data_IF_628975876187
#
_entry.id   IF_628975876187
#
_cell.length_a   1.000
_cell.length_b   1.000
_cell.length_c   1.000
_cell.angle_alpha   90.00
_cell.angle_beta   90.00
_cell.angle_gamma   90.00
#
_symmetry.space_group_name_H-M   'P 1'
#
loop_
_entity.id
_entity.type
_entity.pdbx_description
1 polymer ?
#
# COMPACT_ATOMS: atom_id res chain seq x y z
N UNK A 1 -4.99 6.62 18.24
CA UNK A 1 -5.03 7.41 19.00
C UNK A 1 -3.34 8.10 18.80
N UNK A 2 -2.65 9.04 19.02
CA UNK A 2 -0.83 9.11 18.26
C UNK A 2 0.07 8.65 19.83
N UNK A 3 0.67 7.76 18.89
CA UNK A 3 1.46 6.71 20.11
C UNK A 3 2.53 7.83 21.07
N UNK A 4 2.99 6.78 21.89
CA UNK A 4 3.69 7.60 23.05
C UNK A 4 5.12 7.68 22.67
N UNK A 5 5.43 8.80 23.10
CA UNK A 5 6.75 9.34 22.49
C UNK A 5 8.34 8.82 23.18
N UNK A 6 9.06 7.97 22.53
CA UNK A 6 9.80 6.97 23.20
C UNK A 6 11.55 7.91 23.00
N UNK A 7 12.47 7.13 23.91
CA UNK A 7 13.49 7.93 23.71
C UNK A 7 14.91 7.23 24.64
N UNK A 8 16.12 7.32 24.10
CA UNK A 8 16.76 6.95 25.18
C UNK A 8 16.57 6.47 26.71
N UNK A 9 17.04 5.20 26.90
CA UNK A 9 16.67 4.74 28.24
C UNK A 9 15.29 4.10 28.54
N UNK A 10 14.28 4.23 27.59
CA UNK A 10 13.20 3.40 27.86
C UNK A 10 13.57 1.48 27.34
N UNK A 11 13.50 0.79 28.24
CA UNK A 11 13.64 -0.74 27.83
C UNK A 11 12.53 -1.50 27.85
N UNK A 12 12.54 -2.48 27.38
CA UNK A 12 11.55 -3.61 27.04
C UNK A 12 10.17 -2.88 26.77
N UNK A 13 10.34 -2.34 25.58
CA UNK A 13 9.36 -1.12 24.96
C UNK A 13 8.76 -1.72 23.57
N UNK A 14 7.56 -2.12 23.42
CA UNK A 14 6.94 -2.56 22.43
C UNK A 14 7.24 -1.43 21.51
N UNK A 15 6.79 0.36 21.40
CA UNK A 15 7.39 1.20 20.43
C UNK A 15 9.00 1.20 20.18
N UNK A 16 9.41 0.79 20.76
CA UNK A 16 10.74 0.80 20.68
C UNK A 16 11.30 -0.36 19.62
N UNK A 17 10.73 -1.45 19.93
CA UNK A 17 11.17 -2.88 19.35
C UNK A 17 10.29 -2.14 17.84
N UNK A 18 9.36 -1.53 17.25
CA UNK A 18 9.02 -1.09 16.08
C UNK A 18 10.20 -0.12 15.49
N UNK A 19 10.20 0.80 16.23
CA UNK A 19 11.12 2.02 15.86
C UNK A 19 12.20 1.40 15.41
N UNK A 20 13.01 0.46 15.97
CA UNK A 20 14.14 -0.20 15.41
C UNK A 20 13.53 -1.22 14.43
N UNK A 21 12.98 -1.37 14.15
CA UNK A 21 12.48 -2.34 12.78
C UNK A 21 12.16 -1.49 11.87
N UNK A 22 11.54 -0.27 11.79
CA UNK A 22 11.09 0.52 10.88
C UNK A 22 12.83 1.28 10.34
N UNK A 23 13.48 1.38 11.29
CA UNK A 23 14.57 2.03 10.80
C UNK A 23 15.71 1.42 10.46
N UNK A 24 15.57 -0.16 10.58
CA UNK A 24 16.33 -0.88 9.75
C UNK A 24 15.94 -1.01 8.60
N UNK A 25 14.83 -1.49 8.55
CA UNK A 25 14.31 -1.48 7.13
C UNK A 25 14.54 0.12 5.98
N UNK A 26 14.61 1.13 6.48
CA UNK A 26 15.26 2.15 5.90
C UNK A 26 16.50 2.00 6.10
N UNK A 27 17.44 1.30 6.47
CA UNK A 27 19.03 0.56 6.01
C UNK A 27 19.72 1.60 7.39
N UNK A 28 19.37 2.13 8.74
CA UNK A 28 19.60 2.66 9.44
C UNK A 28 20.09 1.77 10.64
N UNK A 29 21.50 2.04 11.16
CA UNK A 29 21.73 0.89 11.76
C UNK A 29 21.41 0.74 13.40
N UNK A 30 20.62 -0.03 13.69
CA UNK A 30 19.98 0.25 15.03
C UNK A 30 20.23 -0.84 15.79
N UNK A 31 21.49 -1.79 15.68
CA UNK A 31 21.85 -2.92 16.74
C UNK A 31 20.80 -4.07 16.83
N UNK A 32 20.60 -4.51 17.48
CA UNK A 32 19.27 -5.80 17.70
C UNK A 32 17.90 -5.00 17.68
N UNK A 33 16.84 -5.65 17.54
CA UNK A 33 15.78 -5.43 17.66
C UNK A 33 15.49 -6.36 19.07
N UNK A 34 15.69 -5.55 19.83
CA UNK A 34 15.42 -5.67 21.60
C UNK A 34 14.22 -5.48 22.16
N UNK A 35 13.26 -3.93 22.18
CA UNK A 35 13.13 -2.82 22.58
C UNK A 35 13.79 -2.00 23.53
N UNK A 36 14.89 -2.06 23.70
CA UNK A 36 16.08 -1.37 24.59
C UNK A 36 16.22 -0.02 23.93
N UNK A 37 15.83 0.98 24.04
CA UNK A 37 16.32 2.27 23.39
C UNK A 37 17.97 2.25 23.76
N UNK A 38 18.75 2.16 23.21
CA UNK A 38 20.02 2.31 23.83
C UNK A 38 20.43 3.20 23.01
N UNK A 39 22.11 3.72 22.68
CA UNK A 39 22.72 4.90 22.07
C UNK A 39 22.66 4.27 20.72
N UNK A 40 22.75 3.23 19.98
CA UNK A 40 23.13 2.69 18.68
C UNK A 40 21.40 3.30 18.37
N UNK A 41 20.38 2.87 18.32
CA UNK A 41 19.09 3.17 18.25
C UNK A 41 18.77 4.44 18.36
N UNK A 42 19.43 5.24 19.54
CA UNK A 42 19.39 6.66 19.38
C UNK A 42 20.24 7.39 18.10
N UNK A 43 21.16 6.67 17.89
CA UNK A 43 22.02 7.60 16.90
C UNK A 43 21.11 7.11 14.92
N UNK A 44 20.82 6.21 15.11
CA UNK A 44 20.30 5.97 13.70
C UNK A 44 18.57 6.56 14.33
N UNK A 45 17.88 7.35 14.73
CA UNK A 45 16.77 8.18 14.94
C UNK A 45 17.57 9.51 14.62
N UNK A 46 18.28 9.98 15.35
CA UNK A 46 18.92 11.18 14.86
C UNK A 46 19.55 11.35 13.39
N UNK A 47 19.64 10.42 13.01
CA UNK A 47 20.34 9.88 11.34
C UNK A 47 18.86 10.18 10.60
N UNK A 48 17.82 9.74 10.94
CA UNK A 48 17.06 9.65 10.06
C UNK A 48 16.11 10.57 10.19
N UNK A 49 16.07 11.55 11.73
CA UNK A 49 15.19 12.54 11.70
C UNK A 49 16.03 14.14 10.96
N UNK A 50 17.59 13.49 10.93
CA UNK A 50 18.00 14.39 10.26
C UNK A 50 18.01 14.30 8.46
N UNK A 51 18.02 13.29 7.78
CA UNK A 51 17.92 12.88 6.70
C UNK A 51 16.27 13.08 6.23
N UNK A 52 15.39 13.46 6.97
CA UNK A 52 14.33 13.58 6.68
C UNK A 52 13.77 15.00 7.17
N UNK A 53 14.52 15.80 7.47
CA UNK A 53 14.12 17.50 8.35
C UNK A 53 12.71 17.19 9.33
N UNK A 54 13.19 16.46 10.12
CA UNK A 54 11.83 16.43 11.14
C UNK A 54 12.50 16.86 12.48
N UNK A 55 11.84 18.80 12.33
CA UNK A 55 12.17 18.53 13.72
C UNK A 55 13.66 18.63 13.73
N UNK A 56 14.06 19.14 14.96
CA UNK A 56 15.08 19.13 15.96
C UNK A 56 15.88 17.77 16.13
N UNK A 57 17.09 16.94 15.59
CA UNK A 57 17.02 15.51 15.48
C UNK A 57 17.69 15.51 16.74
N UNK A 58 17.09 15.67 18.25
CA UNK A 58 17.34 14.78 19.12
C UNK A 58 16.98 13.90 19.62
N UNK A 59 16.97 12.68 18.78
CA UNK A 59 16.87 11.24 19.50
C UNK A 59 15.56 10.97 19.99
N UNK A 60 14.41 11.51 20.21
CA UNK A 60 13.20 11.40 20.85
C UNK A 60 12.62 10.78 19.64
N UNK A 61 11.96 9.78 19.69
CA UNK A 61 10.26 9.62 19.01
C UNK A 61 9.37 10.12 19.06
N UNK A 62 9.28 11.61 19.05
CA UNK A 62 7.73 12.35 19.32
C UNK A 62 6.90 12.18 17.78
N UNK A 63 5.78 13.23 18.34
CA UNK A 63 4.25 13.02 17.46
C UNK A 63 4.75 13.22 16.38
N UNK A 64 6.11 14.01 15.63
CA UNK A 64 6.29 14.32 14.04
C UNK A 64 6.93 13.60 13.95
N UNK A 65 7.64 12.30 14.33
CA UNK A 65 8.75 11.67 14.25
C UNK A 65 8.17 9.99 13.86
N UNK A 66 7.01 9.76 14.52
CA UNK A 66 5.79 8.91 14.81
C UNK A 66 5.10 8.95 13.25
N UNK A 67 4.76 10.20 13.31
CA UNK A 67 3.59 10.39 12.19
C UNK A 67 4.90 10.22 10.41
N UNK A 68 6.02 10.99 10.12
CA UNK A 68 6.76 10.74 9.16
C UNK A 68 7.23 9.14 9.35
N UNK A 69 7.35 8.79 10.46
CA UNK A 69 7.61 7.17 10.24
C UNK A 69 6.25 6.43 9.32
N UNK A 70 5.09 6.75 9.75
CA UNK A 70 4.25 5.81 9.46
C UNK A 70 4.24 6.62 8.28
N UNK A 71 4.02 8.04 8.04
CA UNK A 71 3.63 8.31 6.55
C UNK A 71 4.52 7.51 5.88
N UNK A 72 5.70 7.22 6.23
CA UNK A 72 6.70 5.95 5.54
C UNK A 72 6.14 4.41 5.24
N UNK A 73 5.51 4.33 6.29
CA UNK A 73 4.80 3.13 5.91
C UNK A 73 4.01 2.81 5.95
N UNK A 74 2.58 3.74 6.26
CA UNK A 74 1.63 3.60 5.93
C UNK A 74 1.13 3.67 7.12
N UNK A 75 -0.56 3.79 7.30
CA UNK A 75 -1.51 3.76 8.22
C UNK A 75 -1.55 2.70 9.21
N UNK A 76 -0.17 2.38 10.01
CA UNK A 76 -0.05 1.36 10.79
C UNK A 76 -0.89 0.59 11.94
N UNK A 77 -2.18 1.37 12.00
CA UNK A 77 -3.12 1.07 12.98
C UNK A 77 -4.08 -0.13 12.43
N UNK A 78 -3.20 -1.02 11.21
CA UNK A 78 -3.56 -2.51 10.94
C UNK A 78 -2.03 -3.42 10.71
N UNK A 79 -1.44 -3.44 11.82
CA UNK A 79 -0.60 -4.49 12.03
C UNK A 79 0.08 -4.83 13.35
N UNK A 80 -0.01 -5.36 14.66
CA UNK A 80 0.34 -5.11 15.51
C UNK A 80 2.02 -5.44 15.31
N UNK A 81 2.75 -4.90 16.37
CA UNK A 81 4.35 -5.31 16.50
C UNK A 81 4.62 -6.20 16.78
N UNK A 82 5.58 -6.68 16.58
CA UNK A 82 6.09 -8.45 17.39
C UNK A 82 5.49 -8.91 18.54
N UNK A 83 5.66 -7.70 19.57
CA UNK A 83 5.18 -7.79 20.37
C UNK A 83 3.37 -8.08 20.90
N UNK A 84 2.83 -7.28 20.05
CA UNK A 84 1.44 -7.33 20.18
C UNK A 84 0.65 -8.85 19.41
N UNK A 85 2.08 -9.48 18.98
CA UNK A 85 1.78 -10.86 18.50
C UNK A 85 2.36 -11.85 19.96
N UNK A 86 3.23 -11.45 21.18
CA UNK A 86 3.35 -11.92 22.25
C UNK A 86 2.03 -11.92 23.25
N UNK A 87 1.79 -10.66 23.52
CA UNK A 87 0.36 -10.43 23.97
C UNK A 87 -0.97 -11.26 23.41
N UNK A 88 -0.63 -11.21 22.14
CA UNK A 88 -2.35 -11.43 21.30
C UNK A 88 -1.57 -13.20 21.59
N UNK A 89 -0.24 -13.84 21.68
CA UNK A 89 0.00 -15.24 22.00
C UNK A 89 -0.65 -15.53 23.30
N UNK A 90 -0.44 -14.84 24.20
CA UNK A 90 -0.80 -14.79 25.55
C UNK A 90 -2.31 -14.77 25.58
N UNK A 91 -3.04 -14.01 25.11
CA UNK A 91 -4.20 -13.80 25.06
C UNK A 91 -4.92 -15.45 24.54
N UNK A 92 -4.35 -15.44 23.34
CA UNK A 92 -5.24 -16.59 22.36
C UNK A 92 -5.23 -17.80 22.99
N UNK A 93 -3.73 -18.10 24.06
CA UNK A 93 -2.74 -19.19 24.21
C UNK A 93 -2.47 -19.65 25.45
N UNK A 94 -2.85 -18.39 26.58
CA UNK A 94 -3.20 -18.61 27.82
C UNK A 94 -2.79 -20.08 28.26
N UNK A 95 -2.17 -20.45 29.67
CA UNK A 95 -1.97 -21.69 30.43
C UNK A 95 -2.44 -23.08 29.76
N UNK A 96 -3.27 -23.17 29.19
CA UNK A 96 -4.28 -24.60 28.74
C UNK A 96 -3.36 -25.07 27.60
N UNK A 97 -2.66 -24.64 26.80
CA UNK A 97 -2.21 -24.75 25.85
C UNK A 97 -1.24 -25.97 25.00
N UNK A 98 -0.62 -26.07 26.21
CA UNK A 98 0.66 -27.48 25.85
C UNK A 98 -0.15 -28.81 25.95
N UNK A 99 -1.50 -29.04 25.94
CA UNK A 99 -2.49 -30.43 26.17
C UNK A 99 -3.04 -30.26 24.45
N UNK A 100 -3.18 -29.25 23.74
CA UNK A 100 -3.96 -28.97 22.48
C UNK A 100 -3.18 -29.80 21.51
N UNK A 101 -3.59 -30.45 20.28
CA UNK A 101 -3.81 -31.39 18.96
C UNK A 101 -3.10 -30.34 18.04
N UNK A 102 -1.81 -30.20 17.62
CA UNK A 102 -0.91 -29.62 16.96
C UNK A 102 -2.07 -28.88 15.86
N UNK A 103 -3.09 -29.75 15.11
CA UNK A 103 -4.15 -29.07 14.10
C UNK A 103 -5.17 -28.25 14.71
N UNK A 104 -5.26 -28.26 15.93
CA UNK A 104 -6.38 -27.30 16.30
C UNK A 104 -5.55 -26.48 16.84
N UNK A 105 -4.27 -26.22 17.53
CA UNK A 105 -3.51 -25.32 17.46
C UNK A 105 -3.12 -24.20 16.23
N UNK A 106 -2.88 -25.03 14.94
CA UNK A 106 -2.90 -24.06 14.12
C UNK A 106 -3.92 -23.65 13.39
N UNK A 107 -5.14 -24.37 13.28
CA UNK A 107 -6.27 -23.65 13.49
C UNK A 107 -6.69 -22.02 14.16
N UNK A 108 -6.27 -22.17 15.19
CA UNK A 108 -6.62 -20.77 15.54
C UNK A 108 -5.56 -19.17 15.32
N UNK A 109 -4.04 -20.01 15.33
CA UNK A 109 -3.04 -19.30 14.39
C UNK A 109 -3.87 -19.12 13.26
N UNK A 110 -4.39 -19.90 12.36
CA UNK A 110 -5.23 -19.46 10.76
C UNK A 110 -6.40 -18.07 11.25
N UNK A 111 -6.66 -18.63 11.86
CA UNK A 111 -8.13 -17.57 11.83
C UNK A 111 -7.50 -16.33 12.78
N UNK A 112 -6.66 -16.32 13.53
CA UNK A 112 -5.64 -14.63 14.27
C UNK A 112 -5.42 -13.98 13.25
N UNK A 113 -4.49 -14.79 12.28
CA UNK A 113 -3.64 -14.16 11.06
C UNK A 113 -4.86 -13.59 10.46
N UNK A 114 -5.47 -14.62 10.02
CA UNK A 114 -6.93 -13.77 8.66
C UNK A 114 -7.72 -12.82 9.52
N UNK A 115 -7.64 -12.61 10.64
CA UNK A 115 -8.66 -11.48 11.67
C UNK A 115 -7.95 -9.98 10.96
N UNK A 116 -6.68 -10.20 11.14
CA UNK A 116 -5.64 -9.06 10.97
C UNK A 116 -5.60 -8.56 9.79
N UNK A 117 -5.48 -9.90 8.43
CA UNK A 117 -5.26 -9.93 7.37
C UNK A 117 -6.51 -9.18 6.75
N UNK A 118 -7.52 -8.99 7.23
CA UNK A 118 -8.87 -8.55 6.75
C UNK A 118 -9.14 -7.31 6.91
N UNK A 119 -8.74 -7.27 8.13
CA UNK A 119 -8.26 -5.50 8.76
C UNK A 119 -7.94 -4.67 7.77
N UNK A 120 -6.54 -5.55 7.38
CA UNK A 120 -5.81 -4.42 6.23
C UNK A 120 -6.69 -4.77 4.86
N UNK A 121 -7.69 -5.68 4.54
CA UNK A 121 -8.75 -5.39 3.92
C UNK A 121 -7.88 -6.96 2.58
N UNK A 122 -7.06 -7.36 2.81
CA UNK A 122 -6.35 -8.78 2.56
C UNK A 122 -7.39 -10.30 2.41
N UNK A 123 -7.41 -10.85 1.28
CA UNK A 123 -8.44 -11.92 0.48
C UNK A 123 -7.82 -13.12 2.39
N UNK A 124 -8.70 -13.68 2.26
CA UNK A 124 -8.61 -15.07 3.25
C UNK A 124 -7.05 -15.62 2.72
N UNK A 125 -6.01 -15.95 3.46
CA UNK A 125 -5.16 -16.89 3.00
C UNK A 125 -5.24 -18.48 4.43
N UNK A 126 -5.60 -19.45 2.85
CA UNK A 126 -5.23 -20.42 4.18
C UNK A 126 -4.37 -20.51 4.40
N UNK A 127 -4.03 -21.12 5.49
CA UNK A 127 -2.58 -21.76 6.53
C UNK A 127 -2.79 -23.32 6.84
N UNK A 128 -2.22 -23.80 6.21
CA UNK A 128 -2.21 -25.79 6.83
C UNK A 128 -1.07 -26.10 6.83
N UNK A 129 -0.87 -27.01 7.54
CA UNK A 129 0.20 -27.90 7.43
C UNK A 129 0.71 -28.41 5.86
N UNK A 130 1.72 -28.44 5.49
CA UNK A 130 2.38 -29.23 4.23
C UNK A 130 3.66 -29.15 3.95
N UNK A 131 4.13 -29.41 2.55
CA UNK A 131 5.72 -29.20 2.24
C UNK A 131 6.05 -27.80 2.42
N UNK A 132 6.71 -27.22 3.18
CA UNK A 132 7.85 -25.73 3.01
C UNK A 132 8.84 -25.52 3.10
N UNK A 133 9.68 -27.19 2.64
CA UNK A 133 10.44 -27.61 2.40
C UNK A 133 11.40 -27.81 3.59
N UNK A 134 12.96 -26.89 3.47
CA UNK A 134 13.97 -26.65 5.05
C UNK A 134 13.09 -25.15 5.95
N UNK A 135 12.20 -24.32 5.43
CA UNK A 135 11.35 -22.89 5.79
C UNK A 135 10.69 -23.27 7.33
N UNK A 136 10.33 -23.14 7.90
CA UNK A 136 9.37 -23.60 8.97
C UNK A 136 7.73 -23.01 8.76
N UNK A 137 7.72 -22.28 7.64
CA UNK A 137 6.92 -21.36 6.79
C UNK A 137 6.63 -20.87 5.68
N UNK A 138 6.13 -20.97 4.72
CA UNK A 138 6.21 -20.25 3.45
C UNK A 138 4.98 -19.82 2.99
N UNK A 139 4.63 -18.52 2.37
CA UNK A 139 3.66 -18.31 1.67
C UNK A 139 4.41 -18.26 0.53
N UNK A 140 3.19 -18.78 -0.39
CA UNK A 140 3.01 -19.30 -2.15
C UNK A 140 1.98 -18.07 -2.43
N UNK A 141 2.74 -17.19 -3.32
CA UNK A 141 1.49 -16.67 -3.87
C UNK A 141 0.36 -16.85 -5.39
N UNK A 142 1.28 -18.27 -5.43
CA UNK A 142 0.13 -19.12 -6.43
C UNK A 142 -0.86 -19.51 -6.50
N UNK A 143 -0.31 -20.49 -5.14
CA UNK A 143 -1.97 -21.21 -4.93
C UNK A 143 -2.56 -20.18 -3.55
N UNK A 144 -1.51 -18.66 -3.29
CA UNK A 144 -2.46 -17.71 -2.12
C UNK A 144 -2.70 -18.78 -0.84
N UNK A 145 -1.46 -19.64 -0.30
CA UNK A 145 -1.65 -20.15 0.98
C UNK A 145 0.20 -20.09 1.49
N UNK A 146 -0.72 -20.16 2.39
CA UNK A 146 0.70 -20.16 3.50
C UNK A 146 0.93 -22.21 4.23
N UNK A 147 2.11 -22.38 3.85
CA UNK A 147 2.15 -23.99 4.29
C UNK A 147 3.16 -23.68 5.58
N UNK A 148 2.63 -24.78 5.91
CA UNK A 148 3.67 -24.83 7.58
C UNK A 148 4.71 -26.18 7.63
N UNK A 149 5.35 -26.08 8.00
CA UNK A 149 6.10 -27.41 8.46
C UNK A 149 5.70 -28.14 9.82
N UNK A 150 4.80 -29.41 9.65
CA UNK A 150 4.63 -29.92 10.64
C UNK A 150 5.75 -30.41 11.73
N UNK A 151 6.93 -31.16 11.08
CA UNK A 151 7.47 -31.45 12.42
C UNK A 151 8.40 -30.60 12.69
N UNK A 152 9.09 -29.08 12.13
CA UNK A 152 9.61 -28.09 12.70
C UNK A 152 8.61 -27.16 13.70
N UNK A 153 7.30 -27.17 13.71
CA UNK A 153 6.21 -26.47 14.32
C UNK A 153 6.34 -27.27 15.84
N UNK A 154 5.60 -28.93 16.03
CA UNK A 154 5.93 -29.27 16.74
C UNK A 154 6.84 -29.19 17.74
N UNK A 155 8.44 -29.63 17.02
CA UNK A 155 9.42 -29.12 17.72
C UNK A 155 9.43 -28.21 18.54
N UNK A 156 9.24 -26.65 17.96
CA UNK A 156 9.78 -25.77 18.80
C UNK A 156 8.40 -25.64 19.72
N UNK A 157 7.33 -25.95 19.49
CA UNK A 157 6.22 -26.01 20.55
C UNK A 157 6.82 -26.84 21.74
N UNK A 158 7.44 -28.26 21.35
CA UNK A 158 8.22 -29.19 21.99
C UNK A 158 9.11 -27.92 23.47
N UNK A 159 9.81 -27.38 22.73
CA UNK A 159 10.61 -26.77 23.06
C UNK A 159 10.29 -25.78 23.71
N UNK A 160 9.39 -25.39 24.04
CA UNK A 160 8.70 -24.06 24.61
C UNK A 160 8.50 -22.87 24.09
N UNK A 161 9.17 -22.72 22.67
CA UNK A 161 9.48 -22.01 21.31
C UNK A 161 7.97 -21.71 20.78
N UNK A 162 6.71 -21.40 21.25
CA UNK A 162 5.17 -21.37 20.60
C UNK A 162 5.48 -19.85 20.05
N UNK A 163 6.18 -18.92 20.56
CA UNK A 163 5.89 -17.58 20.03
C UNK A 163 6.93 -17.96 18.73
N UNK A 164 8.20 -18.15 18.28
CA UNK A 164 8.68 -18.32 17.16
C UNK A 164 7.88 -18.74 16.06
N UNK A 165 7.29 -19.74 16.39
CA UNK A 165 5.72 -20.30 15.46
C UNK A 165 5.28 -19.15 14.66
N UNK A 166 4.55 -18.63 15.99
CA UNK A 166 3.34 -17.64 15.22
C UNK A 166 4.15 -16.44 14.65
N UNK A 167 5.53 -16.04 15.06
CA UNK A 167 6.22 -15.05 14.54
C UNK A 167 5.98 -15.18 13.07
N UNK A 168 7.05 -16.58 12.75
CA UNK A 168 6.84 -16.98 11.91
C UNK A 168 5.64 -17.00 10.71
N UNK A 169 5.00 -17.57 10.81
CA UNK A 169 3.07 -17.79 9.89
C UNK A 169 2.64 -16.53 10.00
N UNK A 170 2.84 -15.34 10.81
CA UNK A 170 2.58 -14.12 10.91
C UNK A 170 3.55 -13.50 9.64
N UNK A 171 4.18 -13.42 10.01
CA UNK A 171 5.58 -13.04 8.58
C UNK A 171 5.06 -13.65 7.60
N UNK A 172 4.98 -14.44 7.15
CA UNK A 172 4.44 -15.05 5.58
C UNK A 172 3.27 -14.87 5.48
N UNK A 173 2.49 -14.86 6.41
CA UNK A 173 0.86 -14.21 5.85
C UNK A 173 0.93 -12.68 5.46
N UNK A 174 1.99 -11.68 6.29
CA UNK A 174 2.23 -10.14 5.54
C UNK A 174 2.62 -10.41 3.79
N UNK A 175 3.67 -11.57 3.20
CA UNK A 175 3.47 -11.36 2.14
C UNK A 175 2.45 -11.29 1.06
N UNK A 176 1.13 -12.14 1.68
CA UNK A 176 0.24 -11.70 1.20
C UNK A 176 -0.52 -10.34 0.73
N UNK A 177 -0.30 -9.67 1.78
CA UNK A 177 -0.49 -7.92 1.97
C UNK A 177 0.01 -7.21 0.81
N UNK A 178 1.82 -7.30 1.24
CA UNK A 178 2.69 -7.11 -0.40
C UNK A 178 2.25 -7.29 -1.48
N UNK A 179 1.62 -8.72 -1.99
CA UNK A 179 1.14 -9.21 -3.09
C UNK A 179 -0.33 -8.56 -3.42
N UNK A 180 -1.00 -8.34 -2.91
CA UNK A 180 -2.36 -7.73 -2.55
C UNK A 180 -2.22 -6.57 -3.08
N UNK A 181 -1.34 -5.64 -2.14
CA UNK A 181 -0.78 -4.24 -3.02
C UNK A 181 -0.80 -4.36 -4.09
N UNK A 182 0.45 -4.77 -4.49
CA UNK A 182 0.67 -4.81 -6.30
C UNK A 182 -0.44 -5.35 -6.98
N UNK A 183 -1.24 -6.38 -6.85
CA UNK A 183 -2.32 -6.55 -8.12
C UNK A 183 -3.47 -5.65 -8.01
N UNK A 184 -3.64 -4.79 -7.11
CA UNK A 184 -4.74 -3.87 -6.40
C UNK A 184 -3.87 -2.81 -7.63
N UNK A 185 -2.59 -2.29 -7.20
CA UNK A 185 -1.59 -0.92 -7.91
C UNK A 185 -1.80 -1.54 -9.51
N UNK A 186 -1.61 -2.33 -10.13
CA UNK A 186 -1.75 -2.86 -11.45
C UNK A 186 -2.84 -3.04 -11.86
N UNK A 187 -4.01 -3.57 -11.16
CA UNK A 187 -5.70 -3.34 -11.49
C UNK A 187 -5.88 -1.65 -11.88
N UNK A 188 -5.68 -0.76 -10.94
CA UNK A 188 -5.54 0.46 -10.77
C UNK A 188 -4.98 1.80 -11.15
N UNK A 189 -3.58 1.56 -11.30
CA UNK A 189 -2.74 2.65 -11.86
C UNK A 189 -2.52 2.34 -13.86
N UNK A 190 -2.25 0.77 -13.53
CA UNK A 190 -1.82 0.39 -14.97
C UNK A 190 -2.98 -0.45 -15.99
N UNK A 191 -4.52 -0.80 -15.13
CA UNK A 191 -5.16 -1.54 -16.13
C UNK A 191 -5.74 -2.72 -16.56
N UNK A 192 -4.67 -3.70 -15.43
CA UNK A 192 -4.62 -4.91 -15.75
C UNK A 192 -5.77 -5.27 -15.27
N UNK A 193 -6.52 -6.19 -16.01
CA UNK A 193 -7.77 -7.21 -15.53
C UNK A 193 -6.64 -8.47 -14.95
N UNK A 194 -7.48 -9.27 -14.21
CA UNK A 194 -7.07 -10.09 -13.49
C UNK A 194 -6.10 -11.29 -14.01
N UNK A 195 -6.48 -11.22 -15.42
CA UNK A 195 -5.18 -12.57 -16.54
C UNK A 195 -4.41 -11.38 -16.66
N UNK A 196 -4.42 -10.24 -17.07
CA UNK A 196 -3.28 -9.54 -17.15
C UNK A 196 -1.84 -9.79 -15.53
N UNK A 197 -2.83 -9.17 -15.06
CA UNK A 197 -1.82 -9.34 -13.21
C UNK A 197 -1.80 -10.84 -13.23
N UNK A 198 -2.24 -12.02 -13.30
CA UNK A 198 -1.81 -13.50 -13.31
C UNK A 198 -0.39 -13.47 -14.37
N UNK A 199 -1.09 -12.91 -15.52
CA UNK A 199 -0.23 -13.55 -16.75
C UNK A 199 1.11 -13.06 -16.16
N UNK A 200 1.34 -11.79 -15.55
CA UNK A 200 2.57 -10.61 -15.42
C UNK A 200 3.43 -11.49 -13.92
N UNK A 201 2.62 -11.53 -12.96
CA UNK A 201 3.03 -12.18 -11.66
C UNK A 201 2.97 -13.65 -11.50
N UNK A 202 2.05 -14.37 -11.67
CA UNK A 202 1.99 -15.33 -11.79
C UNK A 202 0.83 -15.62 -10.19
N UNK A 203 0.39 -14.41 -9.96
CA UNK A 203 -0.80 -14.32 -8.72
C UNK A 203 -1.97 -15.14 -9.01
N UNK A 204 -2.02 -15.37 -7.69
CA UNK A 204 -3.76 -16.44 -8.06
C UNK A 204 -4.69 -15.72 -8.96
N UNK A 205 -5.31 -16.51 -9.74
CA UNK A 205 -6.04 -15.65 -10.42
C UNK A 205 -7.64 -14.96 -10.12
N UNK A 206 -7.71 -15.77 -9.00
CA UNK A 206 -8.77 -15.34 -8.17
C UNK A 206 -8.58 -14.51 -7.38
N UNK A 207 -7.69 -13.80 -6.84
CA UNK A 207 -7.40 -13.16 -6.18
C UNK A 207 -6.68 -12.10 -7.09
N UNK A 208 -5.95 -11.88 -7.97
CA UNK A 208 -6.20 -11.16 -9.41
C UNK A 208 -7.10 -10.74 -9.75
N UNK A 209 -8.23 -11.49 -9.97
CA UNK A 209 -9.68 -10.71 -10.16
C UNK A 209 -10.10 -10.21 -9.12
N UNK A 210 -10.15 -10.48 -7.71
CA UNK A 210 -10.24 -9.78 -6.64
C UNK A 210 -10.41 -8.29 -6.59
N UNK A 211 -8.52 -8.22 -6.95
CA UNK A 211 -7.97 -6.77 -6.86
C UNK A 211 -8.63 -5.81 -7.47
N UNK A 212 -8.86 -6.25 -9.44
CA UNK A 212 -9.66 -5.39 -10.22
C UNK A 212 -10.99 -4.66 -9.15
N UNK A 213 -11.54 -5.42 -8.33
CA UNK A 213 -12.96 -5.35 -7.99
C UNK A 213 -12.93 -3.72 -6.99
N UNK A 214 -11.46 -3.91 -6.20
CA UNK A 214 -11.53 -2.62 -5.32
C UNK A 214 -9.85 -1.87 -5.36
N UNK A 215 -9.79 -1.12 -6.62
CA UNK A 215 -7.77 -1.05 -7.09
C UNK A 215 -7.69 0.34 -6.89
N UNK A 216 -6.06 -0.13 -6.56
CA UNK A 216 -5.57 1.00 -5.93
C UNK A 216 -5.72 2.34 -7.24
N UNK A 217 -6.31 3.60 -6.98
CA UNK A 217 -6.12 4.38 -8.01
C UNK A 217 -4.95 5.76 -7.84
N UNK A 218 -4.26 5.59 -6.88
CA UNK A 218 -2.82 6.46 -6.12
C UNK A 218 -2.15 5.79 -5.53
N UNK A 219 -0.94 6.31 -6.18
CA UNK A 219 0.23 5.75 -5.64
C UNK A 219 1.00 6.00 -4.32
N UNK A 220 1.13 5.61 -3.06
CA UNK A 220 1.69 6.01 -2.10
C UNK A 220 2.93 5.46 -1.43
N UNK A 221 3.45 5.70 -0.75
CA UNK A 221 4.38 5.07 0.20
C UNK A 221 4.59 3.70 0.09
N UNK A 222 3.24 2.86 0.60
CA UNK A 222 2.53 1.22 0.63
C UNK A 222 2.85 0.64 -1.02
N UNK A 223 2.38 1.80 -1.54
CA UNK A 223 2.36 0.92 -3.37
C UNK A 223 4.10 1.16 -3.31
N UNK A 224 4.79 2.02 -3.48
CA UNK A 224 6.26 2.05 -3.53
C UNK A 224 6.91 1.14 -2.79
N UNK A 225 6.64 0.99 -1.25
CA UNK A 225 7.43 -0.22 -0.80
C UNK A 225 7.30 -1.53 -1.38
N UNK A 226 5.81 -2.08 -1.87
CA UNK A 226 5.61 -3.06 -2.21
C UNK A 226 5.95 -3.14 -3.60
N UNK A 227 6.66 -2.03 -4.77
CA UNK A 227 7.15 -2.35 -5.89
C UNK A 227 8.31 -2.87 -5.45
N UNK A 228 9.20 -2.23 -4.89
CA UNK A 228 10.44 -2.13 -4.34
C UNK A 228 10.69 -3.60 -4.02
N UNK A 229 10.21 -3.87 -3.21
CA UNK A 229 10.12 -5.09 -2.49
C UNK A 229 9.81 -6.59 -3.24
N UNK A 230 9.08 -6.27 -4.32
CA UNK A 230 9.24 -7.06 -5.70
C UNK A 230 10.16 -6.84 -6.42
N UNK A 231 10.57 -5.91 -6.89
CA UNK A 231 12.00 -5.84 -7.47
C UNK A 231 13.04 -6.39 -6.92
N UNK A 232 13.62 -6.32 -6.02
CA UNK A 232 14.79 -6.61 -4.62
C UNK A 232 14.43 -8.20 -4.96
N UNK A 233 13.23 -8.66 -5.05
CA UNK A 233 12.88 -10.17 -4.35
C UNK A 233 12.69 -10.80 -5.72
N UNK A 234 12.09 -10.50 -7.06
CA UNK A 234 12.36 -10.88 -8.67
C UNK A 234 13.40 -10.32 -9.46
N UNK A 235 13.70 -9.49 -9.20
CA UNK A 235 15.16 -8.97 -10.00
C UNK A 235 14.05 -8.07 -11.50
N UNK A 236 13.24 -7.71 -11.36
CA UNK A 236 12.44 -7.03 -12.36
C UNK A 236 11.22 -6.76 -11.71
N UNK A 237 11.17 -5.73 -12.60
CA UNK A 237 9.49 -4.91 -12.21
C UNK A 237 7.88 -5.41 -12.09
N UNK A 238 7.01 -5.20 -10.96
CA UNK A 238 6.15 -5.62 -11.72
C UNK A 238 5.14 -4.82 -12.41
N UNK A 239 5.69 -3.60 -13.05
CA UNK A 239 5.31 -2.42 -13.42
C UNK A 239 5.44 -2.99 -15.13
N UNK A 240 4.75 -2.30 -16.09
CA UNK A 240 4.95 -2.07 -17.67
C UNK A 240 6.08 -1.94 -17.85
N UNK A 241 7.08 -2.19 -18.89
CA UNK A 241 8.00 -1.52 -19.34
C UNK A 241 7.87 -0.47 -20.12
N UNK A 242 8.07 0.85 -20.27
CA UNK A 242 8.00 1.97 -20.60
C UNK A 242 7.36 2.98 -19.84
N UNK A 243 5.96 2.62 -19.10
CA UNK A 243 5.47 3.32 -18.24
C UNK A 243 5.60 3.48 -17.40
N UNK A 244 5.96 5.12 -16.47
CA UNK A 244 6.29 5.60 -15.63
C UNK A 244 4.93 5.39 -14.15
N UNK A 245 5.51 4.69 -13.30
CA UNK A 245 4.34 4.77 -12.28
C UNK A 245 3.67 6.74 -12.02
N UNK A 246 2.21 6.46 -12.00
CA UNK A 246 1.64 7.86 -11.88
C UNK A 246 2.02 8.13 -10.25
N UNK A 247 2.55 9.71 -10.14
CA UNK A 247 3.65 9.44 -8.68
C UNK A 247 2.52 10.25 -8.32
N UNK A 248 2.38 10.24 -6.44
CA UNK A 248 1.79 11.04 -5.71
C UNK A 248 1.61 12.56 -6.18
N UNK A 249 2.16 13.37 -6.79
CA UNK A 249 2.27 14.35 -7.81
C UNK A 249 0.99 14.93 -8.67
N UNK A 250 1.02 13.70 -9.68
CA UNK A 250 0.45 13.48 -10.35
C UNK A 250 -0.97 13.14 -10.13
N UNK A 251 -1.93 12.52 -8.87
CA UNK A 251 -2.50 12.25 -8.43
C UNK A 251 -3.24 13.02 -7.02
N UNK A 252 -3.60 14.24 -7.85
CA UNK A 252 -5.12 14.88 -7.15
C UNK A 252 -5.90 14.38 -7.07
N UNK A 253 -5.69 13.57 -5.36
CA UNK A 253 -6.96 13.63 -4.43
C UNK A 253 -8.06 12.14 -5.05
N UNK A 254 -8.22 11.75 -6.18
CA UNK A 254 -9.06 10.79 -6.76
C UNK A 254 -8.55 10.43 -8.10
N UNK A 255 -7.74 9.49 -7.58
CA UNK A 255 -6.91 8.56 -9.15
C UNK A 255 -7.28 8.42 -10.28
N UNK A 256 -8.92 8.55 -10.50
CA UNK A 256 -9.03 7.42 -11.37
C UNK A 256 -9.42 8.18 -13.37
N UNK A 257 -8.65 9.39 -13.39
CA UNK A 257 -9.16 10.48 -14.82
C UNK A 257 -7.85 10.08 -15.77
N UNK A 258 -6.73 9.55 -15.32
CA UNK A 258 -5.60 9.47 -16.72
C UNK A 258 -6.20 8.36 -17.18
N UNK A 259 -6.40 7.14 -17.03
CA UNK A 259 -6.72 5.78 -17.87
C UNK A 259 -7.89 5.96 -18.64
N UNK A 260 -8.96 6.99 -17.95
CA UNK A 260 -10.56 7.51 -18.87
C UNK A 260 -9.82 8.57 -19.54
N UNK A 261 -9.15 9.52 -19.31
CA UNK A 261 -8.79 10.51 -21.03
C UNK A 261 -7.72 9.76 -21.58
N UNK A 262 -6.84 8.73 -21.82
CA UNK A 262 -6.22 8.49 -22.77
C UNK A 262 -7.25 7.18 -23.49
N UNK A 263 -7.95 6.57 -22.89
CA UNK A 263 -9.21 5.91 -23.48
C UNK A 263 -10.11 6.25 -24.34
N UNK A 264 -10.96 7.47 -23.40
CA UNK A 264 -11.83 7.78 -24.69
C UNK A 264 -11.25 8.94 -25.68
N UNK A 265 -10.00 9.50 -25.39
CA UNK A 265 -9.22 10.00 -26.35
C UNK A 265 -9.02 9.07 -27.65
N UNK A 266 -8.24 7.21 -27.08
CA UNK A 266 -7.76 6.55 -28.58
C UNK A 266 -9.08 6.23 -29.02
N UNK A 267 -9.92 5.91 -28.21
CA UNK A 267 -11.30 4.90 -29.10
C UNK A 267 -12.52 6.15 -29.22
N UNK A 268 -12.36 7.15 -28.80
CA UNK A 268 -13.65 8.30 -29.54
C UNK A 268 -15.07 7.97 -28.22
N UNK A 269 -14.94 8.20 -27.10
CA UNK A 269 -15.32 8.23 -26.07
C UNK A 269 -16.69 9.44 -26.31
N UNK A 270 -17.53 8.87 -25.89
CA UNK A 270 -19.17 9.93 -25.92
C UNK A 270 -19.16 10.87 -25.50
N UNK A 271 -19.10 12.27 -26.35
CA UNK A 271 -19.44 13.47 -26.00
C UNK A 271 -20.36 14.25 -25.36
N UNK A 272 -21.56 12.85 -26.27
CA UNK A 272 -22.93 13.09 -26.28
C UNK A 272 -23.33 12.62 -24.61
N UNK A 273 -24.41 13.09 -24.12
CA UNK A 273 -25.18 13.07 -22.81
C UNK A 273 -24.62 13.69 -21.50
N UNK A 274 -22.74 13.64 -21.88
CA UNK A 274 -22.23 14.52 -20.74
C UNK A 274 -22.77 16.33 -20.09
N UNK A 275 -22.66 16.21 -18.63
CA UNK A 275 -22.83 17.35 -18.08
C UNK A 275 -22.14 18.44 -18.88
N UNK A 276 -23.06 19.88 -19.02
CA UNK A 276 -21.53 21.01 -19.13
C UNK A 276 -21.06 21.54 -17.78
N UNK A 277 -19.56 21.25 -17.70
CA UNK A 277 -18.83 21.47 -16.82
C UNK A 277 -18.51 23.14 -16.60
N UNK A 278 -18.43 23.97 -15.91
CA UNK A 278 -18.27 25.10 -15.66
C UNK A 278 -17.73 25.50 -13.69
N UNK A 279 -17.42 26.95 -13.65
CA UNK A 279 -16.61 27.38 -12.20
C UNK A 279 -18.49 27.01 -11.76
N UNK A 280 -17.89 26.28 -10.17
CA UNK A 280 -19.12 25.87 -9.10
C UNK A 280 -19.49 24.84 -9.72
N UNK A 281 -19.52 23.94 -10.55
CA UNK A 281 -19.78 22.41 -10.84
C UNK A 281 -18.64 21.61 -9.81
N UNK A 282 -20.01 20.53 -9.25
CA UNK A 282 -19.34 19.98 -7.93
C UNK A 282 -18.75 18.32 -8.32
N UNK A 283 -18.97 17.90 -9.44
CA UNK A 283 -18.89 16.48 -9.80
C UNK A 283 -17.08 16.60 -10.37
N UNK A 284 -15.90 16.49 -9.04
CA UNK A 284 -15.09 16.56 -9.26
C UNK A 284 -14.50 15.72 -10.04
N UNK A 285 -14.75 14.41 -10.38
CA UNK A 285 -13.76 13.24 -10.77
C UNK A 285 -14.30 13.64 -12.38
N UNK A 286 -15.55 14.54 -13.16
CA UNK A 286 -15.61 15.06 -14.13
C UNK A 286 -14.41 16.30 -14.65
N UNK A 287 -14.25 16.87 -14.02
CA UNK A 287 -13.53 18.09 -13.92
C UNK A 287 -12.09 17.62 -13.84
N UNK A 288 -11.41 16.91 -13.45
CA UNK A 288 -10.08 15.70 -13.05
C UNK A 288 -10.09 15.68 -14.40
N UNK A 289 -10.78 14.82 -14.88
CA UNK A 289 -10.61 14.09 -16.49
C UNK A 289 -10.85 15.18 -17.46
N UNK A 290 -11.43 16.73 -17.67
CA UNK A 290 -11.15 17.73 -18.34
C UNK A 290 -9.42 18.13 -17.96
N UNK A 291 -9.59 18.72 -16.65
CA UNK A 291 -7.87 19.22 -16.79
C UNK A 291 -6.61 18.47 -17.02
N UNK A 292 -6.74 16.66 -17.28
CA UNK A 292 -6.31 16.19 -17.55
C UNK A 292 -5.87 16.17 -19.25
N UNK A 293 -6.98 16.28 -19.60
CA UNK A 293 -6.85 16.10 -21.53
C UNK A 293 -6.78 17.43 -21.72
N UNK A 294 -6.90 18.71 -21.07
CA UNK A 294 -6.01 20.17 -21.30
C UNK A 294 -4.64 19.91 -21.20
N UNK A 295 -4.30 19.53 -20.15
CA UNK A 295 -2.83 19.05 -20.13
C UNK A 295 -2.36 18.67 -21.14
N UNK A 296 -2.99 16.91 -21.88
CA UNK A 296 -2.81 16.24 -23.07
C UNK A 296 -2.87 17.15 -24.13
N UNK A 297 -3.75 17.98 -24.38
CA UNK A 297 -3.60 18.95 -25.44
C UNK A 297 -2.76 20.21 -25.69
N UNK A 298 -1.75 19.98 -24.19
CA UNK A 298 -0.62 21.16 -24.39
C UNK A 298 -1.05 22.55 -23.69
N UNK A 299 -2.76 22.17 -22.85
CA UNK A 299 -3.08 23.57 -21.95
C UNK A 299 -3.18 23.31 -20.56
N UNK A 300 -2.35 24.13 -20.12
CA UNK A 300 -2.23 23.89 -18.45
C UNK A 300 -3.36 24.33 -17.89
N UNK A 301 -3.88 23.29 -17.10
CA UNK A 301 -5.01 24.18 -16.17
C UNK A 301 -4.83 24.26 -14.68
N UNK A 302 -3.79 24.53 -14.34
CA UNK A 302 -2.86 24.04 -13.43
C UNK A 302 -2.97 22.75 -12.66
N UNK A 303 -3.28 23.01 -11.61
CA UNK A 303 -3.03 21.56 -10.32
C UNK A 303 -4.32 20.76 -11.18
N UNK A 304 -4.22 19.42 -11.22
CA UNK A 304 -5.57 18.10 -11.43
C UNK A 304 -6.02 17.98 -10.07
N UNK A 305 -6.79 18.67 -9.88
CA UNK A 305 -7.49 18.73 -8.14
C UNK A 305 -8.92 18.64 -8.29
N UNK A 306 -9.80 18.61 -9.42
CA UNK A 306 -11.05 18.65 -9.72
C UNK A 306 -11.91 19.85 -9.13
N UNK A 307 -11.09 20.99 -8.92
CA UNK A 307 -11.90 22.43 -8.96
C UNK A 307 -12.28 22.91 -10.50
N UNK A 308 -13.06 23.15 -10.37
CA UNK A 308 -12.98 24.05 -11.90
C UNK A 308 -12.82 25.34 -11.50
N UNK A 309 -11.49 25.69 -10.98
CA UNK A 309 -11.12 26.94 -11.11
C UNK A 309 -11.27 27.99 -12.03
N UNK A 310 -10.32 29.33 -11.37
CA UNK A 310 -10.11 30.24 -12.73
C UNK A 310 -8.82 30.06 -13.70
N UNK A 311 -7.90 29.21 -13.02
CA UNK A 311 -6.97 28.59 -13.73
C UNK A 311 -7.29 27.51 -14.58
N UNK A 312 -8.75 26.69 -14.42
CA UNK A 312 -8.78 25.79 -15.32
C UNK A 312 -9.87 26.41 -16.37
N UNK A 313 -10.80 27.53 -15.86
CA UNK A 313 -11.21 28.25 -16.63
C UNK A 313 -11.00 28.93 -17.75
N UNK A 314 -9.52 29.52 -17.32
CA UNK A 314 -8.68 30.03 -18.73
C UNK A 314 -8.18 28.95 -19.80
N UNK A 315 -7.68 27.97 -18.91
CA UNK A 315 -7.02 27.02 -20.02
C UNK A 315 -8.16 26.36 -20.95
N UNK A 316 -9.81 26.04 -20.38
CA UNK A 316 -10.27 25.94 -21.59
C UNK A 316 -10.82 26.47 -22.48
N UNK A 317 -10.64 28.01 -22.48
CA UNK A 317 -11.25 29.53 -22.71
C UNK A 317 -9.70 29.69 -24.08
N UNK A 318 -9.02 29.45 -23.38
CA UNK A 318 -7.57 29.06 -24.62
C UNK A 318 -7.50 27.70 -25.93
N UNK A 319 -8.23 26.62 -24.74
CA UNK A 319 -7.86 25.49 -25.90
C UNK A 319 -9.62 26.15 -27.01
N UNK A 320 -10.56 26.20 -26.39
CA UNK A 320 -11.80 26.53 -27.44
C UNK A 320 -11.34 27.74 -28.38
N UNK A 321 -10.70 28.94 -28.30
CA UNK A 321 -10.45 29.38 -29.30
C UNK A 321 -9.00 28.79 -30.18
N UNK A 322 -8.20 28.68 -29.33
CA UNK A 322 -7.26 27.48 -30.63
C UNK A 322 -7.70 26.35 -31.79
N UNK A 323 -9.42 26.09 -31.25
CA UNK A 323 -10.64 25.11 -31.92
C UNK A 323 -11.46 25.95 -32.75
N UNK A 324 -11.46 27.08 -32.90
CA UNK A 324 -12.56 27.66 -33.21
C UNK A 324 -13.93 27.84 -32.74
N UNK A 325 -14.13 27.33 -31.24
CA UNK A 325 -15.14 27.55 -30.44
C UNK A 325 -15.86 28.63 -29.67
N UNK A 326 -16.55 28.91 -29.33
CA UNK A 326 -17.12 30.27 -28.45
C UNK A 326 -16.11 29.64 -27.41
N UNK A 327 -14.99 30.69 -27.04
CA UNK A 327 -14.57 30.85 -25.37
C UNK A 327 -14.89 31.48 -24.44
N UNK A 328 -16.29 30.75 -24.18
CA UNK A 328 -17.24 30.68 -23.17
C UNK A 328 -16.61 30.33 -21.62
N UNK A 329 -16.17 29.72 -22.05
CA UNK A 329 -15.00 28.65 -20.48
C UNK A 329 -16.15 27.81 -20.10
N UNK A 330 -16.86 26.98 -21.14
CA UNK A 330 -17.62 25.71 -20.59
C UNK A 330 -17.33 24.92 -21.07
N UNK A 331 -17.66 23.92 -20.73
CA UNK A 331 -17.41 22.64 -21.62
C UNK A 331 -18.63 21.58 -21.57
N UNK A 332 -18.78 21.52 -23.20
CA UNK A 332 -20.42 20.93 -23.56
C UNK A 332 -19.79 20.59 -24.52
N UNK A 333 -20.72 19.89 -24.97
CA UNK A 333 -20.88 18.75 -26.11
C UNK A 333 -19.45 19.48 -27.33
N UNK A 334 -19.58 20.36 -27.98
CA UNK A 334 -19.00 21.04 -28.83
C UNK A 334 -16.99 21.01 -28.12
N UNK A 335 -17.13 21.16 -26.81
CA UNK A 335 -15.69 21.46 -26.68
C UNK A 335 -15.39 20.28 -25.87
N UNK A 336 -16.00 19.00 -25.35
CA UNK A 336 -15.82 17.37 -25.67
C UNK A 336 -15.87 16.61 -26.78
N UNK A 337 -16.40 17.46 -28.11
CA UNK A 337 -16.07 16.51 -28.95
C UNK A 337 -14.69 17.20 -29.71
N UNK A 338 -14.11 18.37 -29.37
CA UNK A 338 -12.90 18.77 -29.93
C UNK A 338 -11.63 18.07 -29.18
N UNK A 339 -11.89 17.96 -27.68
CA UNK A 339 -11.14 16.93 -26.24
C UNK A 339 -10.98 16.12 -26.78
N UNK A 340 -12.12 15.40 -27.29
CA UNK A 340 -12.01 13.44 -27.75
C UNK A 340 -11.11 13.92 -29.33
N UNK A 341 -11.02 13.00 -29.98
CA UNK A 341 -10.54 12.81 -31.46
C UNK A 341 -11.80 12.62 -32.30
#
# INVERSE_FOLDING_TARGET
>A
MPRPAVRQGDFDNNDVRLLQQMLRDMHYAVGNIDGDFGPVTEAALIAYQGDHMIGDPQGVCDVNTWAALEAQFGDLDGLRSEESIEDYVDDTYGAAHSSMDPEEQLAKLAVAANEQLAAAGVPNVPIQFGDAGTAWAVFDWRPWAVTVNRDLYVQAQEAGSAAENMDTIYHESRHAEQWWTIARLLAGLYDMDGAAINARTELNLDIANQATRDPILQSNTKTDAAIHWYEQTFGSSPVPAGVDAPREADAGATGGSVKRAVREYVEGGPAQGRAVLRRGHEDASEIRYLQELLTYRNFSPGRVDGDFGPVTEAAVKAFQASHGLTDDGKVGRLTWEALLP
#
